data_IF_499509227538
#
_entry.id   IF_499509227538
#
_cell.length_a   1.000
_cell.length_b   1.000
_cell.length_c   1.000
_cell.angle_alpha   90.00
_cell.angle_beta   90.00
_cell.angle_gamma   90.00
#
_symmetry.space_group_name_H-M   'P 1'
#
loop_
_entity.id
_entity.type
_entity.pdbx_description
1 polymer ?
#
# COMPACT_ATOMS: atom_id res chain seq x y z
N UNK A 1 2.32 -18.25 -2.35
CA UNK A 1 1.00 -17.86 -1.37
C UNK A 1 0.16 -17.59 -2.04
N UNK A 2 -0.50 -18.84 -2.48
CA UNK A 2 -1.97 -18.70 -3.79
C UNK A 2 -3.12 -17.80 -2.44
N UNK A 3 -3.74 -16.92 -3.18
CA UNK A 3 -4.92 -16.14 -2.91
C UNK A 3 -6.05 -17.04 -3.11
N UNK A 4 -6.74 -17.55 -2.30
CA UNK A 4 -7.49 -18.58 -2.55
C UNK A 4 -9.32 -17.53 -2.65
N UNK A 5 -9.41 -17.46 -3.74
CA UNK A 5 -10.58 -16.43 -3.79
C UNK A 5 -12.01 -17.55 -3.86
N UNK A 6 -12.70 -16.92 -2.31
CA UNK A 6 -14.25 -17.61 -2.53
C UNK A 6 -14.98 -17.55 -3.64
N UNK A 7 -16.13 -18.43 -3.98
CA UNK A 7 -16.49 -18.36 -5.52
C UNK A 7 -17.54 -17.25 -4.79
N UNK A 8 -18.68 -16.78 -6.01
CA UNK A 8 -19.37 -15.81 -6.17
C UNK A 8 -20.23 -16.53 -6.24
N UNK A 9 -21.71 -15.36 -5.31
CA UNK A 9 -23.18 -15.86 -5.16
C UNK A 9 -23.49 -16.19 -3.18
N UNK A 10 -23.09 -14.64 -3.27
CA UNK A 10 -24.49 -14.43 -1.80
C UNK A 10 -24.23 -12.79 -1.53
N UNK A 11 -25.09 -12.14 -2.01
CA UNK A 11 -25.31 -10.71 -2.15
C UNK A 11 -25.37 -10.01 -0.65
N UNK A 12 -24.07 -10.02 -0.39
CA UNK A 12 -23.72 -9.76 1.19
C UNK A 12 -22.57 -8.25 1.20
N UNK A 13 -22.83 -6.94 0.98
CA UNK A 13 -21.74 -5.62 0.96
C UNK A 13 -20.68 -6.05 1.57
N UNK A 14 -19.53 -6.27 1.03
CA UNK A 14 -18.06 -6.38 1.78
C UNK A 14 -18.08 -5.37 2.94
N UNK A 15 -17.59 -6.08 3.75
CA UNK A 15 -17.23 -5.50 5.29
C UNK A 15 -16.13 -4.00 4.39
N UNK A 16 -16.71 -2.68 4.78
CA UNK A 16 -15.25 -2.13 4.67
C UNK A 16 -15.76 -0.93 3.14
N UNK A 17 -16.59 -1.22 2.35
CA UNK A 17 -17.23 -0.12 1.71
C UNK A 17 -18.24 0.60 2.18
N UNK A 18 -17.86 1.71 2.61
CA UNK A 18 -19.41 2.93 2.31
C UNK A 18 -19.70 3.17 0.99
N UNK A 19 -20.86 3.55 0.44
CA UNK A 19 -21.18 3.31 -0.82
C UNK A 19 -20.75 4.84 -0.53
N UNK A 20 -20.76 5.17 -2.40
CA UNK A 20 -19.38 6.20 -3.05
C UNK A 20 -20.09 7.14 -2.65
N UNK A 21 -21.22 7.84 -2.79
CA UNK A 21 -22.39 8.98 -2.32
C UNK A 21 -21.38 9.83 -0.45
N UNK A 22 -21.28 9.23 -0.17
CA UNK A 22 -20.27 9.64 1.31
C UNK A 22 -19.12 10.26 1.13
N UNK A 23 -18.46 9.84 0.14
CA UNK A 23 -16.65 10.30 0.10
C UNK A 23 -16.47 11.61 -0.48
N UNK A 24 -17.70 11.76 -1.23
CA UNK A 24 -17.75 13.06 -1.81
C UNK A 24 -17.78 14.81 -1.19
N UNK A 25 -18.68 14.23 -0.47
CA UNK A 25 -19.52 15.37 0.68
C UNK A 25 -18.32 15.35 1.60
N UNK A 26 -17.87 14.17 1.87
CA UNK A 26 -16.46 14.52 2.99
C UNK A 26 -15.18 15.20 2.26
N UNK A 27 -15.23 15.26 1.32
CA UNK A 27 -13.89 16.29 0.87
C UNK A 27 -14.18 17.59 1.20
N UNK A 28 -15.43 17.78 0.82
CA UNK A 28 -15.81 19.19 0.31
C UNK A 28 -16.04 19.84 2.19
N UNK A 29 -16.04 19.25 3.11
CA UNK A 29 -16.30 19.53 4.62
C UNK A 29 -14.80 19.67 5.49
N UNK A 30 -13.74 19.11 5.22
CA UNK A 30 -12.32 19.00 5.20
C UNK A 30 -11.61 20.50 5.30
N UNK A 31 -11.97 21.63 4.48
CA UNK A 31 -11.75 22.63 4.25
C UNK A 31 -12.23 24.15 5.56
N UNK A 32 -11.87 23.80 6.82
CA UNK A 32 -11.74 25.26 7.53
C UNK A 32 -11.68 24.63 8.77
N UNK A 33 -10.54 24.32 10.07
CA UNK A 33 -10.46 25.06 10.94
C UNK A 33 -8.80 25.00 11.64
N UNK A 34 -8.12 25.92 11.57
CA UNK A 34 -6.92 26.37 12.57
C UNK A 34 -7.26 26.16 13.81
N UNK A 35 -6.18 24.73 14.47
CA UNK A 35 -6.13 24.83 16.04
C UNK A 35 -5.16 24.87 16.36
N UNK A 36 -4.73 26.13 17.18
CA UNK A 36 -3.16 26.59 18.14
C UNK A 36 -2.92 25.69 19.11
N UNK A 37 -1.32 25.10 19.31
CA UNK A 37 -1.08 24.31 20.13
C UNK A 37 0.01 24.38 21.15
N UNK A 38 -0.54 24.30 22.36
CA UNK A 38 -0.04 24.89 23.25
C UNK A 38 1.48 23.81 24.22
N UNK A 39 2.72 24.64 24.21
CA UNK A 39 3.77 23.61 24.21
C UNK A 39 3.92 23.01 25.42
N UNK A 40 4.51 22.22 25.63
CA UNK A 40 4.67 21.27 27.36
C UNK A 40 6.38 20.99 27.12
N UNK A 41 7.09 20.74 28.48
CA UNK A 41 8.22 21.00 28.98
C UNK A 41 8.93 19.25 28.40
N UNK A 42 10.59 19.78 28.18
CA UNK A 42 11.01 18.09 27.67
C UNK A 42 11.63 17.25 28.31
N UNK A 43 11.51 16.10 27.87
CA UNK A 43 12.01 14.87 28.43
C UNK A 43 13.84 14.44 27.93
N UNK A 44 14.44 13.89 28.78
CA UNK A 44 15.45 13.72 28.06
C UNK A 44 15.79 12.86 26.78
N UNK A 45 17.27 13.48 25.87
CA UNK A 45 17.22 12.94 24.58
C UNK A 45 17.70 11.48 24.93
N UNK A 46 16.15 10.77 23.67
CA UNK A 46 16.90 9.55 23.00
C UNK A 46 17.91 10.25 21.84
N UNK A 47 18.46 9.03 21.51
CA UNK A 47 19.27 9.06 20.59
C UNK A 47 18.88 9.24 19.29
N UNK A 48 19.28 10.73 18.62
CA UNK A 48 18.50 11.44 17.92
C UNK A 48 18.42 10.75 16.70
N UNK A 49 16.74 10.25 16.91
CA UNK A 49 16.18 10.18 15.44
C UNK A 49 16.84 10.88 14.43
N UNK A 50 17.04 10.05 13.30
CA UNK A 50 16.70 11.07 12.21
C UNK A 50 15.51 11.64 11.74
N UNK A 51 15.56 13.07 11.29
CA UNK A 51 14.11 13.88 11.02
C UNK A 51 13.89 13.45 9.31
N UNK A 52 12.73 13.41 9.39
CA UNK A 52 12.27 12.90 8.03
C UNK A 52 12.70 13.90 6.97
N UNK A 53 13.48 13.79 5.95
CA UNK A 53 13.84 14.60 4.59
C UNK A 53 12.48 15.16 4.24
N UNK A 54 13.11 16.21 3.33
CA UNK A 54 12.00 17.18 2.48
C UNK A 54 11.38 16.01 1.63
N UNK A 55 10.15 16.75 1.05
CA UNK A 55 9.37 15.78 -0.10
C UNK A 55 9.74 15.32 -0.83
N UNK A 56 10.88 16.42 -1.50
CA UNK A 56 11.74 16.20 -2.85
C UNK A 56 13.23 15.74 -2.59
N UNK A 57 13.61 15.18 -1.40
CA UNK A 57 14.58 14.51 -1.38
C UNK A 57 13.96 12.66 -1.06
N UNK A 58 12.94 13.15 -0.66
CA UNK A 58 11.93 11.28 -0.56
C UNK A 58 11.27 11.08 -2.16
N UNK A 59 11.34 12.24 -3.05
CA UNK A 59 10.81 11.74 -4.57
C UNK A 59 12.16 11.49 -5.24
N UNK A 60 13.32 12.14 -5.53
CA UNK A 60 14.63 11.96 -5.64
C UNK A 60 15.16 10.52 -6.24
N UNK A 61 14.11 9.66 -4.99
CA UNK A 61 14.91 8.33 -4.98
C UNK A 61 14.37 7.46 -6.12
N UNK A 62 15.16 6.67 -6.66
CA UNK A 62 14.85 5.77 -7.91
C UNK A 62 15.04 4.22 -8.26
N UNK A 63 14.46 3.75 -8.45
CA UNK A 63 14.79 2.40 -8.60
C UNK A 63 14.40 1.15 -9.74
N UNK A 64 14.80 1.40 -11.10
CA UNK A 64 14.57 0.75 -12.05
C UNK A 64 13.92 -0.79 -11.84
N UNK A 65 14.62 -1.51 -10.54
CA UNK A 65 14.62 -3.00 -10.74
C UNK A 65 12.80 -3.17 -10.32
N UNK A 66 12.55 -1.90 -9.75
CA UNK A 66 11.04 -2.37 -8.75
C UNK A 66 9.86 -1.44 -10.00
N UNK A 67 10.55 -0.73 -10.89
CA UNK A 67 9.54 -0.15 -12.09
C UNK A 67 9.71 -1.60 -12.89
N UNK A 68 10.69 -2.39 -13.46
CA UNK A 68 10.65 -3.51 -14.27
C UNK A 68 9.91 -4.67 -13.27
N UNK A 69 9.91 -4.89 -12.42
CA UNK A 69 9.04 -5.97 -11.50
C UNK A 69 7.40 -5.69 -11.65
N UNK A 70 7.37 -4.09 -11.18
CA UNK A 70 6.07 -3.82 -11.37
C UNK A 70 5.21 -3.85 -12.54
N UNK A 71 6.23 -3.96 -14.38
CA UNK A 71 5.51 -3.97 -15.52
C UNK A 71 5.64 -5.81 -15.64
N UNK A 72 6.40 -6.47 -14.91
CA UNK A 72 6.03 -8.08 -15.07
C UNK A 72 4.79 -8.26 -14.25
N UNK A 73 4.22 -7.45 -13.48
CA UNK A 73 3.12 -8.17 -12.69
C UNK A 73 2.08 -7.71 -13.51
N UNK A 74 2.12 -5.82 -13.75
CA UNK A 74 0.59 -5.36 -14.24
C UNK A 74 1.59 -4.72 -15.95
N UNK A 75 0.06 -5.43 -16.79
CA UNK A 75 0.05 -5.07 -18.11
C UNK A 75 -0.10 -3.24 -18.30
N UNK A 76 0.53 -2.55 -17.87
CA UNK A 76 0.41 -1.33 -18.11
C UNK A 76 1.43 -0.25 -19.03
N UNK A 77 1.23 0.96 -19.14
CA UNK A 77 2.18 1.96 -19.86
C UNK A 77 3.65 2.10 -18.86
N UNK A 78 4.74 2.06 -19.30
CA UNK A 78 6.11 2.72 -18.60
C UNK A 78 5.89 3.54 -17.35
N UNK A 79 4.95 4.84 -18.35
CA UNK A 79 5.52 6.06 -17.47
C UNK A 79 4.41 6.04 -16.33
N UNK A 80 3.44 4.98 -16.74
CA UNK A 80 2.12 5.21 -16.04
C UNK A 80 2.60 4.17 -14.47
N UNK A 81 3.39 3.26 -14.35
CA UNK A 81 4.35 2.49 -13.38
C UNK A 81 5.08 3.64 -12.85
N UNK A 82 5.64 5.00 -13.55
CA UNK A 82 6.52 5.80 -13.09
C UNK A 82 6.09 6.71 -12.12
N UNK A 83 4.81 7.38 -12.80
CA UNK A 83 3.88 7.95 -11.65
C UNK A 83 3.20 7.26 -10.73
N UNK A 84 3.33 6.11 -10.41
CA UNK A 84 2.86 5.22 -9.64
C UNK A 84 3.70 4.86 -8.12
N UNK A 85 5.22 4.92 -8.58
CA UNK A 85 6.27 4.92 -7.85
C UNK A 85 6.76 5.99 -7.18
N UNK A 86 6.06 7.11 -7.91
CA UNK A 86 6.43 8.72 -7.38
C UNK A 86 5.16 8.85 -6.08
N UNK A 87 4.17 8.45 -6.39
CA UNK A 87 2.70 8.20 -5.48
C UNK A 87 3.46 7.42 -4.71
N UNK A 88 3.79 6.18 -4.63
CA UNK A 88 4.45 5.52 -3.55
C UNK A 88 5.15 6.25 -2.54
N UNK A 89 5.84 6.78 -3.22
CA UNK A 89 7.09 7.50 -2.68
C UNK A 89 6.43 8.87 -1.41
N UNK A 90 5.35 9.20 -1.98
CA UNK A 90 4.62 10.11 -1.76
C UNK A 90 3.86 10.10 0.24
N UNK A 91 2.87 8.81 -0.40
CA UNK A 91 2.39 7.52 0.30
C UNK A 91 3.67 7.63 1.81
N UNK A 92 4.67 6.81 1.30
CA UNK A 92 5.81 6.40 2.36
C UNK A 92 6.19 7.42 3.33
N UNK A 93 6.32 8.89 2.33
CA UNK A 93 6.94 9.83 3.03
C UNK A 93 6.08 10.88 3.89
N UNK A 94 4.51 10.25 3.38
CA UNK A 94 3.32 11.06 4.32
C UNK A 94 3.27 9.98 6.26
N UNK A 95 3.14 8.85 5.67
CA UNK A 95 3.62 8.21 6.88
C UNK A 95 4.48 8.17 7.55
N UNK A 96 5.84 8.75 7.37
CA UNK A 96 6.78 9.14 8.25
C UNK A 96 6.51 10.24 8.84
N UNK A 97 5.70 10.79 8.17
CA UNK A 97 5.87 12.43 8.47
C UNK A 97 4.33 12.31 9.39
N UNK A 98 3.39 11.52 9.60
CA UNK A 98 2.03 11.57 10.67
C UNK A 98 3.08 10.82 11.71
N UNK A 99 4.13 10.04 11.85
CA UNK A 99 4.69 9.01 12.75
C UNK A 99 5.85 10.56 13.56
N UNK A 100 6.18 11.34 12.60
CA UNK A 100 7.45 12.32 13.37
C UNK A 100 6.62 13.41 13.97
N UNK A 101 5.00 13.44 13.59
CA UNK A 101 4.16 14.92 14.32
C UNK A 101 3.14 14.51 14.67
N UNK A 102 3.58 13.41 15.28
CA UNK A 102 2.02 12.11 16.08
C UNK A 102 0.60 12.86 15.03
N UNK A 103 0.86 12.87 13.81
CA UNK A 103 -0.69 13.14 12.96
C UNK A 103 -1.70 12.10 12.88
N UNK A 104 -2.56 11.98 12.43
CA UNK A 104 -3.22 10.90 12.12
C UNK A 104 -3.04 9.43 11.75
N UNK A 105 -3.56 8.25 12.27
CA UNK A 105 -3.06 6.74 11.79
C UNK A 105 -3.49 6.84 10.34
N UNK A 106 -2.60 6.45 9.46
CA UNK A 106 -2.84 6.55 8.18
C UNK A 106 -3.20 5.37 7.81
N UNK A 107 -4.22 4.93 6.56
CA UNK A 107 -4.70 3.23 6.14
C UNK A 107 -4.50 3.39 4.57
N UNK A 108 -4.06 2.49 3.67
CA UNK A 108 -4.47 2.54 2.37
C UNK A 108 -6.06 2.03 2.23
N UNK A 109 -6.67 3.07 1.63
CA UNK A 109 -8.16 3.30 1.24
C UNK A 109 -7.95 2.26 0.10
N UNK A 110 -9.75 1.40 -0.15
CA UNK A 110 -9.80 0.71 -1.32
C UNK A 110 -9.29 1.89 -2.87
N UNK A 111 -9.48 3.30 -2.70
CA UNK A 111 -8.61 4.33 -3.18
C UNK A 111 -7.48 4.00 -3.83
N UNK A 112 -6.72 3.53 -3.04
CA UNK A 112 -5.10 3.43 -3.68
C UNK A 112 -4.65 2.34 -3.49
N UNK A 113 -5.48 1.30 -4.37
CA UNK A 113 -4.89 -0.36 -4.84
C UNK A 113 -3.77 -0.31 -5.45
N UNK A 114 -3.57 0.43 -6.31
CA UNK A 114 -2.09 0.41 -6.93
C UNK A 114 -1.19 1.24 -6.55
N UNK A 115 -1.32 2.07 -5.65
CA UNK A 115 -0.10 2.28 -4.94
C UNK A 115 0.52 1.26 -3.58
N UNK A 116 -0.89 0.77 -3.04
CA UNK A 116 -0.54 -0.46 -2.41
C UNK A 116 0.48 -1.35 -3.24
N UNK A 117 -0.02 -1.83 -4.58
CA UNK A 117 0.71 -2.93 -5.10
C UNK A 117 1.83 -2.44 -5.32
N UNK A 118 1.97 -1.64 -6.02
CA UNK A 118 3.36 -0.87 -6.05
C UNK A 118 4.52 -0.84 -4.80
N UNK A 119 3.49 -0.24 -3.39
CA UNK A 119 4.23 -0.36 -2.29
C UNK A 119 4.79 -1.86 -1.99
N UNK A 120 3.93 -2.78 -2.40
CA UNK A 120 4.51 -4.39 -1.56
C UNK A 120 5.34 -4.98 -2.74
N UNK A 121 5.80 -4.36 -4.55
CA UNK A 121 6.48 -4.71 -5.30
C UNK A 121 7.95 -4.22 -4.63
N UNK A 122 8.05 -2.88 -4.21
CA UNK A 122 8.85 -2.06 -3.36
C UNK A 122 9.23 -3.07 -2.47
N UNK A 123 8.55 -2.93 -0.99
CA UNK A 123 8.96 -4.00 -0.31
C UNK A 123 9.80 -5.28 -0.71
N UNK A 124 9.72 -5.88 -1.66
CA UNK A 124 9.90 -6.96 -2.00
C UNK A 124 11.73 -6.98 -2.51
N UNK A 125 12.18 -5.57 -2.59
CA UNK A 125 13.53 -5.11 -2.47
C UNK A 125 13.79 -4.91 -1.19
N UNK A 126 13.97 -5.69 -0.02
CA UNK A 126 14.16 -5.78 1.26
C UNK A 126 15.35 -4.73 1.51
N UNK A 127 16.33 -5.08 0.78
CA UNK A 127 17.76 -4.21 1.07
C UNK A 127 17.27 -2.70 0.74
N UNK A 128 16.63 -2.57 -0.32
CA UNK A 128 16.79 -1.42 -1.14
C UNK A 128 16.05 -0.36 -0.44
N UNK A 129 14.72 -1.32 -0.09
CA UNK A 129 13.38 -0.45 0.99
C UNK A 129 13.80 -0.42 1.83
N UNK A 130 14.98 -0.80 2.47
CA UNK A 130 15.63 -0.34 4.28
C UNK A 130 16.18 0.72 3.93
N UNK A 131 17.12 0.65 3.08
CA UNK A 131 17.46 1.90 3.00
C UNK A 131 17.38 3.11 2.61
N UNK A 132 16.22 3.07 1.93
CA UNK A 132 15.40 4.27 1.48
C UNK A 132 14.43 4.88 2.86
N UNK A 133 14.13 3.99 3.68
CA UNK A 133 13.56 3.89 4.71
C UNK A 133 14.21 4.92 5.66
N UNK A 134 15.47 4.60 6.21
CA UNK A 134 16.24 5.10 6.87
C UNK A 134 17.13 6.19 6.67
N UNK A 135 17.40 6.17 5.49
CA UNK A 135 18.04 7.61 5.08
C UNK A 135 17.38 8.45 4.70
N UNK A 136 15.70 8.55 4.17
CA UNK A 136 15.10 9.56 4.09
C UNK A 136 14.41 9.47 5.14
N UNK A 137 13.50 8.71 5.92
CA UNK A 137 12.92 8.55 6.76
C UNK A 137 13.34 8.73 8.60
N UNK A 138 14.70 8.08 8.77
CA UNK A 138 15.20 7.98 9.64
C UNK A 138 14.24 6.47 10.67
N UNK A 139 13.38 5.91 9.65
CA UNK A 139 12.34 4.63 10.59
C UNK A 139 11.99 3.68 9.61
N UNK A 140 11.86 2.54 9.58
CA UNK A 140 11.44 1.82 8.56
C UNK A 140 9.94 2.29 8.79
N UNK A 141 9.48 2.35 7.74
CA UNK A 141 7.85 2.01 7.41
C UNK A 141 6.93 0.71 7.25
N UNK A 142 6.46 -0.05 8.48
CA UNK A 142 5.91 -1.11 8.34
C UNK A 142 4.78 -1.23 7.36
N UNK A 143 4.47 -1.96 6.14
CA UNK A 143 3.35 -2.41 6.05
C UNK A 143 2.54 -3.11 6.64
N UNK A 144 1.61 -3.11 7.33
CA UNK A 144 0.90 -4.05 8.01
C UNK A 144 -0.61 -4.05 7.93
N UNK A 145 -0.80 -5.42 6.69
CA UNK A 145 -1.77 -5.67 6.34
C UNK A 145 -2.91 -6.53 7.39
N UNK A 146 -3.98 -6.33 7.47
CA UNK A 146 -4.99 -6.56 8.35
C UNK A 146 -5.45 -7.97 7.78
N UNK A 147 -5.16 -9.18 8.82
CA UNK A 147 -5.18 -10.12 9.46
C UNK A 147 -6.59 -10.59 9.47
N UNK A 148 -7.14 -12.14 8.94
CA UNK A 148 -8.25 -11.99 9.03
C UNK A 148 -8.94 -12.14 10.72
N UNK A 149 -8.45 -11.98 11.96
CA UNK A 149 -8.81 -11.40 12.72
C UNK A 149 -9.27 -10.01 13.65
N UNK A 150 -8.56 -9.25 12.51
CA UNK A 150 -8.80 -7.81 12.78
C UNK A 150 -9.95 -8.02 11.67
N UNK A 151 -10.11 -8.14 10.78
CA UNK A 151 -11.07 -8.05 9.68
C UNK A 151 -12.64 -8.91 10.41
N UNK A 152 -12.70 -9.73 11.00
CA UNK A 152 -13.16 -10.36 12.04
C UNK A 152 -13.49 -9.36 12.89
N UNK A 153 -13.00 -8.82 13.76
CA UNK A 153 -12.71 -7.77 14.88
C UNK A 153 -13.83 -6.30 14.25
N UNK A 154 -13.09 -5.69 13.19
CA UNK A 154 -13.92 -4.81 12.28
C UNK A 154 -15.35 -5.25 12.13
N UNK A 155 -15.98 -6.19 11.56
CA UNK A 155 -17.04 -6.69 10.90
C UNK A 155 -17.97 -7.04 12.48
N UNK A 156 -17.21 -7.89 13.60
CA UNK A 156 -18.11 -7.54 14.90
C UNK A 156 -18.66 -6.41 15.41
N UNK A 157 -17.45 -5.06 15.05
CA UNK A 157 -17.50 -3.71 15.65
C UNK A 157 -18.82 -3.42 14.67
N UNK A 158 -18.76 -3.31 13.54
CA UNK A 158 -19.92 -2.73 12.45
C UNK A 158 -21.30 -3.33 12.89
N UNK A 159 -21.53 -4.66 12.97
CA UNK A 159 -22.85 -5.33 13.58
C UNK A 159 -23.25 -4.87 15.10
N UNK A 160 -22.56 -4.69 15.71
CA UNK A 160 -23.09 -4.14 17.46
C UNK A 160 -23.36 -3.08 17.10
N UNK A 161 -22.68 -2.09 16.57
CA UNK A 161 -22.98 -0.98 16.27
C UNK A 161 -23.02 0.39 15.06
N UNK A 162 -23.10 0.22 13.72
CA UNK A 162 -22.65 0.22 12.65
C UNK A 162 -23.00 2.15 12.78
N UNK A 163 -23.64 2.76 13.22
CA UNK A 163 -23.88 4.53 13.15
C UNK A 163 -22.30 4.65 13.99
N UNK A 164 -22.41 4.25 15.47
CA UNK A 164 -20.88 4.67 15.81
C UNK A 164 -19.71 3.96 14.87
N UNK A 165 -19.44 2.94 14.42
CA UNK A 165 -18.65 2.59 13.92
C UNK A 165 -18.49 3.52 12.44
N UNK A 166 -19.45 3.80 11.57
CA UNK A 166 -19.67 4.47 10.24
C UNK A 166 -18.92 6.31 10.58
N UNK A 167 -19.43 6.57 12.14
CA UNK A 167 -19.24 7.71 12.24
C UNK A 167 -17.39 8.09 12.98
N UNK A 168 -16.91 6.92 13.32
CA UNK A 168 -15.77 6.68 13.81
C UNK A 168 -14.56 6.78 12.36
N UNK A 169 -15.67 5.99 11.40
CA UNK A 169 -14.57 5.89 10.01
C UNK A 169 -14.79 7.34 9.32
N UNK A 170 -15.75 7.79 9.55
CA UNK A 170 -15.61 8.66 8.33
C UNK A 170 -15.17 9.92 9.45
N UNK A 171 -14.69 9.71 11.18
CA UNK A 171 -13.90 10.81 11.11
C UNK A 171 -12.50 10.71 11.25
N UNK A 172 -12.13 9.17 10.61
CA UNK A 172 -10.63 8.96 10.94
C UNK A 172 -10.08 9.13 9.09
N UNK A 173 -11.33 8.75 8.44
CA UNK A 173 -11.37 9.35 6.84
C UNK A 173 -10.81 11.17 6.76
N UNK A 174 -11.75 11.69 7.26
CA UNK A 174 -11.49 13.19 7.49
C UNK A 174 -10.33 13.81 8.07
N UNK A 175 -9.68 12.90 8.89
CA UNK A 175 -8.48 13.79 9.49
C UNK A 175 -7.41 13.16 8.06
N UNK A 176 -7.51 12.03 7.75
CA UNK A 176 -6.19 11.44 6.48
C UNK A 176 -6.22 12.25 5.29
N UNK A 177 -7.49 12.97 5.36
CA UNK A 177 -7.80 14.09 3.77
C UNK A 177 -7.35 15.13 4.37
N UNK A 178 -7.49 15.41 5.17
CA UNK A 178 -7.41 16.79 5.83
C UNK A 178 -5.55 16.95 5.94
N UNK A 179 -5.19 15.73 6.28
CA UNK A 179 -3.42 15.19 6.62
C UNK A 179 -2.75 15.43 4.92
N UNK A 180 -3.55 14.73 4.04
CA UNK A 180 -3.05 14.69 2.47
C UNK A 180 -3.44 15.90 2.03
N UNK A 181 -4.42 16.64 2.17
CA UNK A 181 -4.39 18.18 2.06
C UNK A 181 -3.18 19.01 1.94
N UNK A 182 -3.14 19.09 3.34
CA UNK A 182 -2.32 19.60 4.55
C UNK A 182 -0.65 19.51 3.86
N UNK A 183 -0.14 18.42 3.66
CA UNK A 183 1.41 17.89 3.39
C UNK A 183 1.73 17.71 1.87
N UNK A 184 0.51 17.10 1.11
CA UNK A 184 1.09 16.70 0.00
C UNK A 184 -0.39 17.72 -1.59
N UNK A 185 -0.71 18.44 -0.79
CA UNK A 185 -1.78 19.61 -1.95
C UNK A 185 -3.05 18.89 -2.37
N UNK A 186 -4.15 19.82 -2.84
CA UNK A 186 -5.11 19.63 -3.18
C UNK A 186 -5.09 18.40 -4.28
N UNK A 187 -4.23 18.51 -5.27
CA UNK A 187 -3.86 17.78 -6.65
C UNK A 187 -3.49 16.36 -6.05
N UNK A 188 -2.71 15.78 -5.02
CA UNK A 188 -2.67 14.85 -4.96
C UNK A 188 -3.80 14.45 -3.99
N UNK A 189 -4.89 14.94 -3.26
CA UNK A 189 -6.08 14.62 -2.62
C UNK A 189 -6.88 14.14 -3.52
N UNK A 190 -7.49 14.48 -4.87
CA UNK A 190 -7.96 14.38 -5.49
C UNK A 190 -7.61 12.96 -6.75
N UNK A 191 -6.29 13.29 -6.85
CA UNK A 191 -6.01 11.70 -7.55
C UNK A 191 -6.05 10.48 -7.08
N UNK A 192 -5.65 10.45 -5.57
CA UNK A 192 -5.71 9.42 -4.88
C UNK A 192 -7.01 9.01 -4.72
N UNK A 193 -8.11 9.82 -4.46
CA UNK A 193 -9.28 9.78 -3.90
C UNK A 193 -11.18 9.73 -4.68
N UNK A 194 -10.43 10.74 -5.89
CA UNK A 194 -11.50 10.88 -7.00
C UNK A 194 -11.13 10.15 -8.14
N UNK A 195 -9.73 10.09 -8.66
CA UNK A 195 -9.28 9.78 -9.75
C UNK A 195 -8.97 7.86 -10.27
N UNK A 196 -8.02 8.03 -9.20
CA UNK A 196 -7.54 6.12 -9.02
C UNK A 196 -8.63 5.25 -8.45
N UNK A 197 -9.45 5.81 -7.98
CA UNK A 197 -10.44 5.05 -8.01
C UNK A 197 -11.31 4.47 -9.11
N UNK A 198 -11.28 5.25 -10.41
CA UNK A 198 -12.25 5.15 -11.28
C UNK A 198 -11.15 4.73 -12.30
N UNK A 199 -9.96 4.43 -12.10
CA UNK A 199 -9.01 4.18 -13.07
C UNK A 199 -8.07 2.98 -12.57
N UNK A 200 -8.31 2.85 -11.06
CA UNK A 200 -7.52 1.23 -10.72
C UNK A 200 -8.94 0.74 -9.89
N UNK A 201 -10.15 0.14 -10.57
CA UNK A 201 -10.53 -0.63 -9.97
C UNK A 201 -10.08 -2.16 -9.58
N UNK A 202 -10.39 -3.17 -8.45
CA UNK A 202 -10.50 -4.31 -8.51
C UNK A 202 -10.47 -5.25 -9.89
N UNK A 203 -11.45 -4.91 -10.84
CA UNK A 203 -11.56 -5.19 -12.21
C UNK A 203 -10.59 -5.20 -13.14
N UNK A 204 -9.97 -3.44 -12.77
CA UNK A 204 -8.82 -3.64 -13.68
C UNK A 204 -7.57 -4.06 -13.03
N UNK A 205 -7.29 -4.27 -11.64
CA UNK A 205 -6.25 -4.99 -11.20
C UNK A 205 -6.26 -6.43 -11.90
N UNK A 206 -7.45 -7.09 -12.04
CA UNK A 206 -7.95 -8.24 -12.25
C UNK A 206 -7.05 -8.25 -13.88
N UNK A 207 -7.77 -7.87 -14.55
CA UNK A 207 -7.41 -7.59 -16.39
C UNK A 207 -6.20 -7.54 -16.66
N UNK A 208 -5.26 -6.54 -15.67
CA UNK A 208 -4.14 -5.98 -16.22
C UNK A 208 -3.30 -6.65 -15.68
N UNK A 209 -3.51 -8.04 -14.72
CA UNK A 209 -2.50 -8.66 -13.63
C UNK A 209 -1.99 -9.24 -15.29
N UNK A 210 -1.03 -9.57 -15.19
CA UNK A 210 -0.01 -10.75 -16.16
C UNK A 210 -0.10 -12.17 -15.18
N UNK A 211 -0.55 -12.49 -15.72
CA UNK A 211 -0.38 -14.68 -15.17
C UNK A 211 1.12 -14.52 -15.07
N UNK A 212 1.41 -15.41 -14.11
CA UNK A 212 2.59 -15.89 -13.79
C UNK A 212 2.65 -17.17 -14.60
N UNK A 213 3.31 -16.95 -15.39
CA UNK A 213 4.08 -18.14 -16.59
C UNK A 213 4.46 -19.02 -15.50
N UNK A 214 3.61 -20.04 -15.32
CA UNK A 214 3.97 -21.65 -14.79
C UNK A 214 5.57 -21.78 -15.46
N UNK A 215 6.64 -21.70 -14.49
CA UNK A 215 8.20 -22.03 -15.04
C UNK A 215 8.11 -22.82 -16.63
N UNK A 216 8.84 -22.19 -17.96
CA UNK A 216 9.29 -23.22 -18.19
C UNK A 216 10.49 -23.96 -18.04
N UNK A 217 10.33 -24.87 -17.09
CA UNK A 217 11.28 -25.67 -16.95
C UNK A 217 11.43 -26.51 -18.32
N UNK A 218 13.02 -26.26 -18.70
CA UNK A 218 13.34 -26.70 -20.25
C UNK A 218 12.94 -28.44 -19.60
N UNK A 219 13.10 -29.15 -20.86
CA UNK A 219 12.75 -30.78 -19.98
C UNK A 219 13.63 -31.29 -19.75
N UNK A 220 13.98 -31.91 -18.61
CA UNK A 220 15.20 -32.90 -18.52
C UNK A 220 15.70 -33.76 -19.33
N UNK A 221 16.93 -33.47 -19.91
CA UNK A 221 17.51 -34.49 -21.10
C UNK A 221 17.14 -35.53 -20.16
N UNK A 222 16.37 -36.60 -21.19
CA UNK A 222 16.08 -38.26 -20.60
C UNK A 222 17.36 -38.62 -20.05
N UNK A 223 17.19 -39.22 -19.39
CA UNK A 223 18.69 -40.26 -18.75
C UNK A 223 18.72 -41.93 -19.29
N UNK A 224 19.39 -41.44 -20.26
CA UNK A 224 20.59 -42.82 -20.72
C UNK A 224 20.32 -43.81 -20.24
N UNK A 225 19.85 -45.29 -20.95
CA UNK A 225 19.89 -46.38 -19.75
C UNK A 225 21.08 -46.96 -19.56
N UNK A 226 22.20 -47.08 -18.32
CA UNK A 226 23.19 -47.08 -18.23
C UNK A 226 23.58 -48.37 -18.69
N UNK A 227 24.20 -48.65 -19.64
CA UNK A 227 24.55 -49.67 -20.22
C UNK A 227 25.49 -50.23 -18.80
N UNK A 228 24.93 -52.02 -18.84
CA UNK A 228 25.69 -52.96 -18.20
C UNK A 228 27.27 -52.77 -17.62
N UNK A 229 27.40 -52.64 -16.13
CA UNK A 229 28.72 -53.81 -15.96
C UNK A 229 29.22 -55.06 -15.73
N UNK A 230 29.38 -56.29 -16.52
CA UNK A 230 29.54 -57.35 -16.27
C UNK A 230 30.45 -57.80 -14.98
N UNK A 231 29.63 -58.49 -14.10
CA UNK A 231 29.84 -59.85 -13.14
C UNK A 231 30.79 -60.66 -13.44
N UNK A 232 32.23 -60.22 -12.27
CA UNK A 232 33.46 -61.32 -12.45
C UNK A 232 33.29 -62.07 -10.87
N UNK A 233 33.31 -63.21 -10.99
CA UNK A 233 33.09 -64.16 -10.39
C UNK A 233 33.85 -64.29 -8.59
N UNK A 234 33.13 -64.47 -8.10
CA UNK A 234 34.10 -65.39 -6.96
C UNK A 234 32.82 -66.41 -6.03
#
# INVERSE_FOLDING_TARGET
MRLQVPPPGQDGVAPGTLPDAASEDLMKKAATKRTVRKKQSPRPPSPRRRKVCSLKEALSYHNEKVLRRFLDIYAIPEEEARELFQETKKWLWLCARSLEEKGPRLAVQTSLLMVDEMWHTFMQYTLDYQRYCLDRFGTFIHHLPANSDDKLKERQRYEANPERFVKRYQAALKRQYAFVYDELGEETLLKWYQEYPKRYSLEFLERHRIPATQGMHPPQPEAHPAQGTPSVAA
#
